data_IF_827323259387
#
_entry.id   IF_827323259387
#
_cell.length_a   1.000
_cell.length_b   1.000
_cell.length_c   1.000
_cell.angle_alpha   90.00
_cell.angle_beta   90.00
_cell.angle_gamma   90.00
#
_symmetry.space_group_name_H-M   'P 1'
#
loop_
_entity.id
_entity.type
_entity.pdbx_description
1 polymer ?
#
# COMPACT_ATOMS: atom_id res chain seq x y z
N UNK A 1 6.99 34.57 21.38
CA UNK A 1 7.35 34.23 20.25
C UNK A 1 7.03 32.20 20.01
N UNK A 2 6.40 32.41 18.89
CA UNK A 2 5.96 30.67 18.99
C UNK A 2 7.04 30.27 18.47
N UNK A 3 8.47 28.95 19.21
CA UNK A 3 9.36 28.38 19.04
C UNK A 3 8.92 27.66 17.37
N UNK A 4 9.37 28.12 16.00
CA UNK A 4 8.84 27.19 15.34
C UNK A 4 9.16 25.78 15.54
N UNK A 5 8.94 24.51 15.90
CA UNK A 5 9.33 23.33 15.94
C UNK A 5 10.56 22.44 15.04
N UNK A 6 11.83 22.74 14.86
CA UNK A 6 13.32 22.22 14.07
C UNK A 6 12.60 20.96 13.68
N UNK A 7 12.27 20.05 14.33
CA UNK A 7 12.26 18.57 14.21
C UNK A 7 10.91 18.57 13.18
N UNK A 8 9.78 19.57 12.91
CA UNK A 8 8.94 19.07 12.19
C UNK A 8 9.35 19.92 10.78
N UNK A 9 10.53 20.51 10.57
CA UNK A 9 10.80 21.22 9.32
C UNK A 9 11.84 20.00 8.65
N UNK A 10 12.45 19.66 9.46
CA UNK A 10 13.59 18.33 9.09
C UNK A 10 13.01 17.26 8.73
N UNK A 11 11.69 16.60 9.46
CA UNK A 11 11.13 15.72 9.48
C UNK A 11 9.97 15.37 8.48
N UNK A 12 9.43 17.04 7.97
CA UNK A 12 8.16 16.92 7.32
C UNK A 12 8.35 17.59 5.98
N UNK A 13 8.60 19.04 6.34
CA UNK A 13 8.50 20.14 5.03
C UNK A 13 9.99 19.91 3.73
N UNK A 14 11.08 19.84 4.66
CA UNK A 14 12.04 19.54 4.09
C UNK A 14 11.62 17.93 2.87
N UNK A 15 11.68 17.05 3.53
CA UNK A 15 11.56 15.59 2.37
C UNK A 15 10.03 15.71 1.85
N UNK A 16 9.06 16.21 2.03
CA UNK A 16 7.96 16.69 1.51
C UNK A 16 8.35 17.72 0.23
N UNK A 17 9.17 18.82 0.25
CA UNK A 17 9.65 19.67 -0.66
C UNK A 17 11.03 19.13 -1.35
N UNK A 18 11.63 18.07 -1.09
CA UNK A 18 12.50 17.60 -1.78
C UNK A 18 11.91 16.45 -2.99
N UNK A 19 10.96 15.51 -2.00
CA UNK A 19 10.45 14.62 -3.01
C UNK A 19 9.54 15.74 -4.26
N UNK A 20 8.75 16.66 -3.81
CA UNK A 20 7.70 17.73 -4.83
C UNK A 20 8.97 18.01 -6.63
N UNK A 21 9.94 18.36 -5.55
CA UNK A 21 10.91 19.09 -6.48
C UNK A 21 11.82 17.75 -7.39
N UNK A 22 11.86 16.46 -6.82
CA UNK A 22 12.50 15.41 -7.64
C UNK A 22 11.23 15.06 -8.41
N UNK A 23 9.78 14.90 -8.51
CA UNK A 23 8.83 14.58 -9.21
C UNK A 23 8.99 15.67 -10.21
N UNK A 24 8.90 16.93 -9.91
CA UNK A 24 8.74 18.24 -11.57
C UNK A 24 9.94 17.93 -11.69
N UNK A 25 11.01 17.84 -11.50
CA UNK A 25 12.92 17.35 -12.38
C UNK A 25 12.45 15.94 -13.12
N UNK A 26 11.65 14.99 -12.52
CA UNK A 26 11.71 13.67 -13.59
C UNK A 26 10.75 13.76 -14.18
N UNK A 27 9.11 14.83 -13.97
CA UNK A 27 8.43 15.07 -15.34
C UNK A 27 9.03 15.81 -16.37
N UNK A 28 9.76 16.76 -15.69
CA UNK A 28 10.72 18.10 -16.71
C UNK A 28 12.07 17.22 -17.92
N UNK A 29 12.84 15.89 -17.23
CA UNK A 29 13.42 15.30 -18.13
C UNK A 29 12.73 14.43 -19.09
N UNK A 30 11.46 13.76 -18.38
CA UNK A 30 10.52 12.91 -19.43
C UNK A 30 9.64 13.50 -20.37
N UNK A 31 9.42 15.08 -20.48
CA UNK A 31 8.89 16.38 -21.22
C UNK A 31 7.15 15.56 -20.58
N UNK A 32 6.81 15.80 -20.09
CA UNK A 32 5.65 15.80 -19.17
C UNK A 32 4.86 16.81 -19.22
N UNK A 33 3.81 17.24 -19.68
CA UNK A 33 3.39 18.26 -19.64
C UNK A 33 2.91 18.70 -17.59
N UNK A 34 2.93 19.22 -17.19
CA UNK A 34 2.60 19.84 -15.50
C UNK A 34 1.60 19.77 -15.81
N UNK A 35 0.41 19.97 -16.29
CA UNK A 35 -0.60 19.83 -16.09
C UNK A 35 -1.67 18.28 -15.48
N UNK A 36 -0.44 17.13 -16.07
CA UNK A 36 -0.62 16.02 -15.62
C UNK A 36 -0.01 15.65 -14.74
N UNK A 37 0.79 16.23 -14.16
CA UNK A 37 2.04 15.66 -13.00
C UNK A 37 1.03 16.35 -11.92
N UNK A 38 0.24 17.65 -11.31
CA UNK A 38 -0.52 17.73 -10.83
C UNK A 38 -1.77 17.89 -10.39
N UNK A 39 -2.48 17.65 -11.38
CA UNK A 39 -3.68 16.69 -11.35
C UNK A 39 -4.04 15.66 -11.18
N UNK A 40 -5.11 14.96 -10.16
CA UNK A 40 -5.50 13.85 -10.20
C UNK A 40 -5.89 13.26 -11.60
N UNK A 41 -6.08 12.27 -12.17
CA UNK A 41 -6.41 11.42 -13.37
C UNK A 41 -8.00 11.65 -13.25
N UNK A 42 -8.73 11.51 -12.69
CA UNK A 42 -10.18 12.00 -12.69
C UNK A 42 -10.34 13.16 -13.15
N UNK A 43 -9.79 13.87 -12.85
CA UNK A 43 -9.56 15.66 -13.19
C UNK A 43 -9.22 15.70 -14.67
N UNK A 44 -7.96 14.77 -15.13
CA UNK A 44 -7.43 15.09 -15.77
C UNK A 44 -8.25 14.51 -17.43
N UNK A 45 -8.82 13.24 -17.18
CA UNK A 45 -10.18 12.72 -17.89
C UNK A 45 -11.52 13.11 -18.18
N UNK A 46 -11.81 14.00 -17.27
CA UNK A 46 -13.31 14.56 -16.64
C UNK A 46 -14.25 13.44 -16.53
N UNK A 47 -13.37 12.26 -15.63
CA UNK A 47 -14.51 11.16 -15.31
C UNK A 47 -15.43 11.88 -13.70
N UNK A 48 -16.62 11.13 -13.56
CA UNK A 48 -17.77 11.95 -12.97
C UNK A 48 -17.01 11.27 -11.30
N UNK A 49 -17.40 11.74 -10.56
CA UNK A 49 -16.92 11.92 -9.06
C UNK A 49 -17.62 9.69 -8.58
N UNK A 50 -16.48 9.02 -8.23
CA UNK A 50 -16.59 8.13 -7.93
C UNK A 50 -15.74 6.80 -8.76
N UNK A 51 -15.24 7.71 -9.73
CA UNK A 51 -14.53 6.64 -10.50
C UNK A 51 -13.06 5.80 -9.93
N UNK A 52 -12.86 4.87 -9.94
CA UNK A 52 -11.72 4.48 -9.04
C UNK A 52 -12.10 4.56 -7.04
N UNK A 53 -13.09 4.97 -6.78
CA UNK A 53 -13.30 5.23 -5.30
C UNK A 53 -12.83 4.36 -4.07
N UNK A 54 -13.43 2.92 -4.85
CA UNK A 54 -12.88 1.89 -4.01
C UNK A 54 -11.47 1.68 -3.97
N UNK A 55 -10.88 1.95 -4.84
CA UNK A 55 -9.40 1.68 -5.12
C UNK A 55 -8.17 2.65 -4.13
N UNK A 56 -8.70 3.58 -4.40
CA UNK A 56 -8.49 4.73 -3.62
C UNK A 56 -8.30 4.68 -1.95
N UNK A 57 -9.66 4.53 -1.82
CA UNK A 57 -10.19 4.45 -0.21
C UNK A 57 -9.15 2.86 0.30
N UNK A 58 -8.47 2.11 -0.64
CA UNK A 58 -7.69 0.79 -0.39
C UNK A 58 -6.07 1.29 -0.41
N UNK A 59 -5.55 2.47 -1.26
CA UNK A 59 -4.46 2.87 -0.72
C UNK A 59 -4.34 3.76 0.39
N UNK A 60 -5.31 4.28 0.31
CA UNK A 60 -5.10 5.54 1.90
C UNK A 60 -5.62 4.38 3.20
N UNK A 61 -5.94 3.42 3.04
CA UNK A 61 -6.00 2.80 4.38
C UNK A 61 -4.58 1.62 4.43
N UNK A 62 -3.80 1.54 3.40
CA UNK A 62 -2.62 0.72 3.26
C UNK A 62 -1.57 1.92 3.88
N UNK A 63 -1.50 3.24 3.39
CA UNK A 63 -1.02 4.31 3.64
C UNK A 63 -1.19 4.85 5.22
N UNK A 64 -2.15 4.27 5.99
CA UNK A 64 -2.91 4.53 7.08
C UNK A 64 -2.04 3.42 7.64
N UNK A 65 -2.16 2.16 7.55
CA UNK A 65 -1.70 1.01 8.43
C UNK A 65 0.08 1.29 8.36
N UNK A 66 0.93 1.75 7.33
CA UNK A 66 2.02 2.05 7.28
C UNK A 66 2.52 2.59 8.39
N UNK A 67 1.65 4.37 8.09
CA UNK A 67 2.04 5.13 9.00
C UNK A 67 1.70 4.64 10.40
N UNK A 68 0.50 4.17 10.64
CA UNK A 68 0.73 3.91 12.17
C UNK A 68 1.88 2.67 13.18
N UNK A 69 1.95 1.54 12.15
CA UNK A 69 3.32 0.94 12.28
C UNK A 69 4.67 2.29 12.48
N UNK A 70 4.90 2.64 11.78
CA UNK A 70 5.94 3.70 11.31
C UNK A 70 5.94 4.47 12.93
N UNK A 71 4.80 5.14 13.14
CA UNK A 71 5.58 6.07 14.21
C UNK A 71 5.03 5.51 15.40
N UNK A 72 4.87 3.98 15.68
CA UNK A 72 4.72 3.10 16.82
C UNK A 72 5.52 2.52 16.90
N UNK A 73 6.57 2.12 15.53
CA UNK A 73 7.98 1.70 16.38
C UNK A 73 9.06 2.50 16.53
N UNK A 74 8.47 4.18 16.92
CA UNK A 74 9.64 4.80 17.78
C UNK A 74 9.08 5.58 18.69
N UNK A 75 7.97 4.92 19.31
CA UNK A 75 7.71 5.00 20.66
C UNK A 75 8.72 4.04 21.89
N UNK A 76 9.06 4.80 22.66
CA UNK A 76 9.72 4.35 23.46
C UNK A 76 9.67 3.27 24.35
N UNK A 77 8.33 3.10 24.82
CA UNK A 77 7.44 1.91 25.40
C UNK A 77 7.28 0.91 24.65
N UNK A 78 8.17 0.51 23.95
CA UNK A 78 7.63 -1.25 23.14
C UNK A 78 9.21 -1.59 23.16
N UNK A 79 8.67 -2.67 23.13
CA UNK A 79 9.52 -4.36 23.24
C UNK A 79 10.21 -4.04 21.65
N UNK A 80 11.87 -4.26 21.84
CA UNK A 80 12.31 -4.26 20.46
C UNK A 80 12.07 -4.76 19.50
N UNK A 81 11.64 -6.42 20.24
CA UNK A 81 11.03 -7.78 18.95
C UNK A 81 9.36 -6.72 18.12
N UNK A 82 8.74 -6.19 19.01
CA UNK A 82 7.58 -5.41 18.40
C UNK A 82 7.75 -4.56 17.86
N UNK A 83 8.77 -3.54 17.87
CA UNK A 83 9.37 -2.60 17.77
C UNK A 83 9.66 -3.00 15.56
N UNK A 84 10.79 -4.29 15.79
CA UNK A 84 10.83 -4.68 14.42
C UNK A 84 9.73 -5.41 13.47
N UNK A 85 8.76 -5.91 14.42
CA UNK A 85 7.56 -6.34 13.62
C UNK A 85 7.17 -5.22 12.80
N UNK A 86 6.45 -4.20 13.56
CA UNK A 86 6.01 -2.83 13.22
C UNK A 86 6.65 -2.36 11.93
N UNK A 87 8.19 -2.35 12.22
CA UNK A 87 9.05 -1.49 10.92
C UNK A 87 8.61 -2.34 10.06
N UNK A 88 8.84 -3.91 9.99
CA UNK A 88 8.63 -4.62 8.50
C UNK A 88 7.32 -4.75 8.45
N UNK A 89 5.81 -5.01 9.32
CA UNK A 89 4.71 -4.85 8.86
C UNK A 89 4.59 -3.59 8.17
N UNK A 90 5.31 -2.41 8.88
CA UNK A 90 4.41 -1.06 8.13
C UNK A 90 5.62 -1.02 6.18
N UNK A 91 6.52 -1.44 6.53
CA UNK A 91 7.38 -1.06 5.31
C UNK A 91 6.74 -2.63 4.01
N UNK A 92 6.13 -3.69 4.12
CA UNK A 92 4.92 -4.32 3.73
C UNK A 92 3.96 -3.18 3.06
N UNK A 93 3.08 -2.86 4.49
CA UNK A 93 2.17 -2.18 3.95
C UNK A 93 2.27 -0.90 3.06
N UNK A 94 3.43 -0.16 3.41
CA UNK A 94 3.82 1.28 2.30
C UNK A 94 4.67 -0.02 0.72
N UNK A 95 4.49 -0.63 0.83
CA UNK A 95 5.07 -1.30 -0.19
C UNK A 95 3.49 -1.87 -1.22
N UNK A 96 2.47 -2.17 -0.73
CA UNK A 96 1.40 -2.82 -1.19
C UNK A 96 0.52 -1.39 -1.45
N UNK A 97 0.71 -0.08 -0.58
CA UNK A 97 0.46 1.33 -1.07
C UNK A 97 0.84 1.83 -2.15
N UNK A 98 1.80 1.90 -2.30
CA UNK A 98 2.68 1.96 -3.75
C UNK A 98 2.53 1.10 -4.77
N UNK A 99 2.33 -0.27 -4.62
CA UNK A 99 2.39 -1.02 -5.96
C UNK A 99 0.59 -0.82 -6.27
N UNK A 100 -0.35 -0.50 -5.21
CA UNK A 100 -1.62 -0.20 -5.91
C UNK A 100 -1.53 1.44 -6.59
N UNK A 101 -1.10 2.29 -5.99
CA UNK A 101 -1.32 3.59 -6.37
C UNK A 101 -0.20 3.94 -7.60
N UNK A 102 0.70 3.26 -8.00
CA UNK A 102 1.04 3.01 -9.25
C UNK A 102 0.80 2.42 -9.92
N UNK A 103 0.20 0.93 -9.67
CA UNK A 103 0.02 -0.09 -10.53
C UNK A 103 0.97 -0.47 -11.05
N UNK A 104 2.07 -1.35 -10.18
CA UNK A 104 3.42 -1.72 -10.59
C UNK A 104 3.04 -3.10 -11.11
N UNK A 105 2.36 -4.18 -10.38
CA UNK A 105 1.92 -5.49 -10.64
C UNK A 105 1.39 -5.28 -12.17
N UNK A 106 0.56 -4.49 -12.81
CA UNK A 106 -0.12 -4.51 -13.88
C UNK A 106 0.79 -3.68 -15.02
N UNK A 107 1.83 -3.03 -14.28
CA UNK A 107 2.34 -1.87 -16.15
C UNK A 107 4.37 -2.61 -16.05
N UNK A 108 4.55 -2.47 -14.52
CA UNK A 108 6.09 -2.77 -14.80
C UNK A 108 6.70 -4.02 -14.40
N UNK A 109 6.16 -4.62 -12.88
CA UNK A 109 6.61 -6.21 -12.46
C UNK A 109 5.57 -6.65 -12.79
N UNK A 110 5.86 -8.29 -13.53
CA UNK A 110 5.08 -9.40 -13.94
C UNK A 110 4.58 -9.34 -12.87
N UNK A 111 2.86 -9.60 -12.54
CA UNK A 111 1.93 -9.65 -10.98
C UNK A 111 2.62 -11.32 -10.66
N UNK A 112 3.03 -12.21 -11.24
CA UNK A 112 3.34 -13.30 -10.89
C UNK A 112 4.40 -12.97 -9.52
N UNK A 113 5.55 -12.23 -10.13
CA UNK A 113 6.52 -11.76 -9.05
C UNK A 113 6.22 -10.95 -7.73
N UNK A 114 5.88 -9.97 -8.51
CA UNK A 114 4.74 -9.50 -6.91
C UNK A 114 4.01 -10.18 -6.15
N UNK A 115 3.06 -10.91 -6.85
CA UNK A 115 2.46 -12.11 -5.24
C UNK A 115 2.99 -12.87 -5.06
N UNK A 116 3.63 -13.63 -5.42
CA UNK A 116 5.15 -14.52 -4.91
C UNK A 116 5.68 -13.58 -3.69
N UNK A 117 6.52 -12.19 -4.00
CA UNK A 117 6.91 -11.79 -3.24
C UNK A 117 6.20 -11.39 -1.97
N UNK A 118 4.83 -10.90 -2.43
CA UNK A 118 4.25 -10.89 -1.16
C UNK A 118 4.17 -11.76 -0.53
N UNK A 119 3.37 -12.81 -1.00
CA UNK A 119 3.35 -14.34 0.00
C UNK A 119 4.45 -14.51 0.66
N UNK A 120 6.17 -14.39 0.04
CA UNK A 120 7.15 -14.81 0.68
C UNK A 120 7.13 -13.95 1.66
N UNK A 121 7.08 -12.25 1.94
CA UNK A 121 6.99 -11.51 2.80
C UNK A 121 6.07 -11.74 3.91
N UNK A 122 4.52 -12.16 3.61
CA UNK A 122 3.95 -12.78 4.64
C UNK A 122 3.84 -13.84 5.35
N UNK A 123 5.01 -14.79 4.66
CA UNK A 123 4.72 -16.30 5.52
C UNK A 123 5.88 -15.48 6.49
N UNK A 124 7.22 -15.10 6.04
CA UNK A 124 8.42 -14.87 7.00
C UNK A 124 7.92 -13.53 7.80
N UNK A 125 6.84 -12.93 8.16
CA UNK A 125 6.28 -12.00 8.75
C UNK A 125 5.85 -13.08 10.10
N UNK A 126 4.76 -14.16 9.99
CA UNK A 126 4.12 -15.10 10.20
C UNK A 126 5.16 -15.88 11.01
N UNK A 127 6.53 -16.78 10.84
CA UNK A 127 7.11 -17.44 11.07
C UNK A 127 8.36 -16.61 12.01
N UNK A 128 8.44 -15.66 11.73
CA UNK A 128 9.78 -14.69 11.79
C UNK A 128 9.11 -14.80 13.74
N UNK A 129 7.76 -13.73 13.74
CA UNK A 129 7.11 -12.86 14.62
C UNK A 129 5.96 -14.04 15.25
N UNK A 130 6.36 -15.39 14.97
CA UNK A 130 5.09 -15.99 15.42
C UNK A 130 4.66 -15.69 16.87
N UNK A 131 5.53 -15.68 17.95
CA UNK A 131 5.63 -15.90 19.27
C UNK A 131 4.88 -14.59 20.04
N UNK A 132 4.95 -13.46 19.50
CA UNK A 132 4.53 -12.28 18.87
C UNK A 132 2.91 -12.02 19.23
N UNK A 133 3.40 -12.25 17.63
CA UNK A 133 1.25 -12.52 16.92
C UNK A 133 0.65 -13.33 18.18
N UNK A 134 0.95 -14.81 18.55
CA UNK A 134 -0.27 -15.17 19.38
C UNK A 134 -0.21 -14.46 20.35
N UNK A 135 0.42 -13.33 20.84
CA UNK A 135 0.43 -12.37 21.91
C UNK A 135 -0.74 -11.67 21.52
N UNK A 136 -0.48 -10.97 20.42
CA UNK A 136 -1.43 -9.53 20.43
C UNK A 136 -2.62 -10.07 19.12
N UNK A 137 -2.35 -11.63 18.61
CA UNK A 137 -3.72 -11.72 17.82
C UNK A 137 -3.28 -12.67 16.66
N UNK A 138 -2.79 -13.53 16.27
CA UNK A 138 -2.19 -14.00 15.16
C UNK A 138 -3.51 -14.16 13.93
N UNK A 139 -5.00 -13.98 14.60
CA UNK A 139 -6.08 -14.66 14.19
C UNK A 139 -6.19 -13.33 12.95
N UNK A 140 -6.06 -12.16 13.27
CA UNK A 140 -6.54 -11.14 12.42
C UNK A 140 -5.36 -11.06 11.28
N UNK A 141 -4.22 -11.62 11.60
CA UNK A 141 -3.29 -11.32 10.49
C UNK A 141 -3.56 -12.39 9.55
N UNK A 142 -3.81 -13.86 9.83
CA UNK A 142 -4.22 -14.99 9.25
C UNK A 142 -4.98 -14.41 8.69
N UNK A 143 -6.51 -14.20 8.77
CA UNK A 143 -7.26 -13.59 8.37
C UNK A 143 -7.50 -12.62 6.82
N UNK A 144 -6.33 -11.51 7.08
CA UNK A 144 -6.02 -10.58 6.52
C UNK A 144 -5.39 -11.22 4.88
N UNK A 145 -4.59 -12.16 5.52
CA UNK A 145 -3.48 -12.77 4.05
C UNK A 145 -4.51 -13.69 3.50
N UNK A 146 -5.29 -14.49 4.22
CA UNK A 146 -6.44 -15.48 3.86
C UNK A 146 -7.50 -14.75 2.35
N UNK A 147 -7.63 -13.42 2.79
CA UNK A 147 -8.61 -12.77 2.13
C UNK A 147 -7.43 -11.69 1.00
N UNK A 148 -6.65 -11.32 1.35
CA UNK A 148 -5.62 -10.98 0.43
C UNK A 148 -5.27 -12.25 -1.00
N UNK A 149 -4.90 -13.22 -0.15
CA UNK A 149 -4.38 -14.57 -1.09
C UNK A 149 -5.96 -14.58 -1.79
N UNK A 150 -7.05 -14.69 -1.72
CA UNK A 150 -8.67 -15.12 -2.51
C UNK A 150 -8.49 -13.85 -2.95
N UNK A 151 -8.29 -12.81 -2.94
CA UNK A 151 -8.45 -11.43 -4.30
C UNK A 151 -7.43 -11.62 -5.63
N UNK A 152 -6.03 -12.21 -4.52
CA UNK A 152 -4.86 -12.55 -6.07
C UNK A 152 -5.65 -14.16 -6.50
N UNK A 153 -6.05 -14.77 -6.02
CA UNK A 153 -7.10 -16.28 -6.41
C UNK A 153 -7.90 -15.61 -7.67
N UNK A 154 -8.90 -14.77 -7.42
CA UNK A 154 -9.70 -13.95 -8.00
C UNK A 154 -9.70 -13.63 -9.18
N UNK A 155 -8.58 -12.48 -9.36
CA UNK A 155 -7.70 -11.99 -10.39
C UNK A 155 -7.27 -13.17 -11.48
N UNK A 156 -6.49 -13.49 -10.76
CA UNK A 156 -5.70 -14.49 -11.65
C UNK A 156 -6.06 -15.62 -12.78
N UNK A 157 -6.86 -16.38 -11.43
CA UNK A 157 -7.27 -17.54 -11.78
C UNK A 157 -8.59 -17.59 -12.20
N UNK A 158 -9.85 -16.83 -11.28
CA UNK A 158 -10.83 -17.28 -11.44
C UNK A 158 -11.27 -16.52 -12.75
N UNK A 159 -10.34 -15.63 -13.46
CA UNK A 159 -10.82 -14.83 -14.99
C UNK A 159 -10.60 -15.87 -16.12
N UNK A 160 -9.26 -16.37 -15.64
CA UNK A 160 -8.73 -17.23 -17.01
C UNK A 160 -9.79 -18.72 -16.98
N UNK A 161 -9.93 -19.09 -16.27
CA UNK A 161 -11.05 -20.51 -16.01
C UNK A 161 -12.39 -20.58 -16.96
N UNK A 162 -13.11 -19.42 -15.86
CA UNK A 162 -14.49 -19.25 -16.11
C UNK A 162 -15.02 -18.71 -17.28
N UNK A 163 -14.19 -17.76 -17.52
CA UNK A 163 -14.40 -16.44 -19.07
C UNK A 163 -16.11 -15.73 -18.43
N UNK A 164 -15.75 -15.56 -17.11
CA UNK A 164 -17.25 -14.68 -16.40
C UNK A 164 -16.39 -13.22 -16.75
N UNK A 165 -17.70 -12.00 -16.45
CA UNK A 165 -17.72 -11.04 -16.84
C UNK A 165 -16.79 -10.38 -16.12
N UNK A 166 -15.59 -9.66 -16.75
CA UNK A 166 -14.68 -8.43 -16.04
C UNK A 166 -14.82 -8.31 -14.80
N UNK A 167 -16.18 -7.19 -14.68
CA UNK A 167 -16.49 -6.51 -14.07
C UNK A 167 -16.58 -7.78 -12.40
N UNK A 168 -17.33 -8.61 -12.67
CA UNK A 168 -18.14 -9.45 -11.59
C UNK A 168 -16.69 -10.11 -10.62
N UNK A 169 -15.55 -10.47 -11.58
CA UNK A 169 -14.33 -11.08 -11.00
C UNK A 169 -13.46 -9.45 -10.12
N UNK A 170 -13.57 -8.55 -11.01
CA UNK A 170 -13.09 -7.00 -10.30
C UNK A 170 -13.73 -6.82 -9.11
N UNK A 171 -14.95 -6.77 -8.77
CA UNK A 171 -15.96 -6.87 -7.93
C UNK A 171 -15.89 -7.51 -6.70
N UNK A 172 -15.21 -8.83 -7.09
CA UNK A 172 -15.06 -10.05 -5.95
C UNK A 172 -13.45 -9.56 -5.02
N UNK A 173 -12.36 -9.41 -6.28
CA UNK A 173 -11.01 -8.88 -5.95
C UNK A 173 -10.88 -8.07 -4.99
N UNK A 174 -11.57 -7.11 -5.33
CA UNK A 174 -11.67 -5.53 -4.76
C UNK A 174 -12.21 -5.94 -3.33
N UNK A 175 -13.11 -6.61 -3.50
CA UNK A 175 -13.70 -6.49 -1.95
C UNK A 175 -13.10 -7.45 -1.06
N UNK A 176 -12.19 -8.50 -1.67
CA UNK A 176 -11.51 -9.36 -0.58
C UNK A 176 -10.61 -8.68 -0.42
N UNK A 177 -9.34 -8.13 -1.39
CA UNK A 177 -8.61 -7.16 -0.59
C UNK A 177 -8.65 -5.92 0.18
N UNK A 178 -10.12 -5.40 -0.29
CA UNK A 178 -10.76 -4.91 1.16
C UNK A 178 -10.81 -5.09 2.37
N UNK A 179 -11.05 -6.26 2.19
CA UNK A 179 -11.44 -7.04 3.71
C UNK A 179 -9.92 -7.21 4.10
N UNK A 180 -8.91 -7.87 3.57
CA UNK A 180 -7.70 -7.83 3.40
C UNK A 180 -6.73 -7.07 4.05
N UNK A 181 -7.18 -5.61 4.06
CA UNK A 181 -6.56 -4.33 4.77
C UNK A 181 -7.01 -4.31 6.25
#
# INVERSE_FOLDING_TARGET
MIKFPIKLFYFSILPSSILYLAILYISYIHNIKLSLVIRDLAQTCGYPIGVGMISNIGILLWGAASSICFFTTFSESINRELSKLLLLGGLFSGLLCIDDFFLLHDRYVGPDFLNLTYLAISIFLLVRFRMILKKIGIFNLVISILFLGLSIFFDGVIQQIFNQSYELTQLIEEWFKFLGI
#
